data_IF_990606858300
#
_entry.id   IF_990606858300
#
_cell.length_a   1.000
_cell.length_b   1.000
_cell.length_c   1.000
_cell.angle_alpha   90.00
_cell.angle_beta   90.00
_cell.angle_gamma   90.00
#
_symmetry.space_group_name_H-M   'P 1'
#
loop_
_entity.id
_entity.type
_entity.pdbx_description
1 polymer ?
#
# COMPACT_ATOMS: atom_id res chain seq x y z
N UNK A 1 -64.58 -26.19 -47.20
CA UNK A 1 -64.33 -25.60 -46.01
C UNK A 1 -63.04 -25.17 -45.15
N UNK A 2 -63.08 -24.47 -44.53
CA UNK A 2 -62.29 -23.23 -44.24
C UNK A 2 -62.17 -23.45 -42.70
N UNK A 3 -61.11 -24.00 -42.03
CA UNK A 3 -60.47 -24.27 -41.40
C UNK A 3 -59.98 -23.11 -40.03
N UNK A 4 -60.83 -22.23 -39.35
CA UNK A 4 -61.16 -21.52 -38.47
C UNK A 4 -59.58 -21.38 -37.69
N UNK A 5 -58.80 -20.61 -37.62
CA UNK A 5 -57.56 -20.67 -36.97
C UNK A 5 -57.76 -20.97 -35.40
N UNK A 6 -57.64 -21.71 -34.67
CA UNK A 6 -57.72 -22.01 -33.38
C UNK A 6 -56.39 -20.79 -32.28
N UNK A 7 -57.57 -20.28 -31.61
CA UNK A 7 -56.82 -18.73 -30.91
C UNK A 7 -57.35 -19.30 -29.73
N UNK A 8 -55.86 -19.03 -28.74
CA UNK A 8 -56.12 -18.98 -27.07
C UNK A 8 -55.54 -17.84 -26.50
N UNK A 9 -56.69 -17.50 -25.38
CA UNK A 9 -56.37 -16.64 -24.67
C UNK A 9 -54.50 -16.39 -23.95
N UNK A 10 -53.58 -15.18 -24.63
CA UNK A 10 -52.57 -14.99 -24.06
C UNK A 10 -52.63 -15.22 -22.22
N UNK A 11 -51.71 -16.08 -21.23
CA UNK A 11 -51.74 -15.76 -19.70
C UNK A 11 -51.66 -14.82 -19.34
N UNK A 12 -50.27 -13.22 -19.60
CA UNK A 12 -50.58 -12.43 -19.34
C UNK A 12 -51.70 -10.95 -19.40
N UNK A 13 -52.38 -11.49 -20.10
CA UNK A 13 -53.25 -9.89 -20.65
C UNK A 13 -54.58 -10.64 -21.61
N UNK A 14 -55.00 -11.87 -21.36
CA UNK A 14 -55.82 -12.37 -22.38
C UNK A 14 -56.19 -12.26 -23.77
N UNK A 15 -55.92 -11.42 -23.97
CA UNK A 15 -55.84 -11.59 -25.91
C UNK A 15 -55.39 -13.06 -26.20
N UNK A 16 -56.40 -12.70 -27.41
CA UNK A 16 -56.29 -13.81 -28.03
C UNK A 16 -55.28 -14.03 -29.22
N UNK A 17 -54.61 -15.01 -29.27
CA UNK A 17 -52.89 -15.42 -29.93
C UNK A 17 -53.08 -16.28 -30.42
N UNK A 18 -52.73 -16.76 -31.70
CA UNK A 18 -52.59 -18.22 -32.64
C UNK A 18 -52.36 -19.05 -31.89
N UNK A 19 -52.76 -20.61 -31.81
CA UNK A 19 -52.69 -21.55 -31.13
C UNK A 19 -50.80 -22.39 -31.77
N UNK A 20 -51.36 -22.19 -32.65
CA UNK A 20 -49.74 -22.43 -33.56
C UNK A 20 -49.21 -20.64 -34.12
N UNK A 21 -47.79 -21.25 -34.94
CA UNK A 21 -47.13 -20.05 -35.14
C UNK A 21 -46.81 -18.29 -34.33
N UNK A 22 -47.38 -18.25 -33.16
CA UNK A 22 -47.15 -17.21 -32.75
C UNK A 22 -46.34 -17.33 -31.43
N UNK A 23 -44.56 -16.94 -31.25
CA UNK A 23 -43.88 -17.37 -30.04
C UNK A 23 -43.86 -15.54 -29.51
N UNK A 24 -44.51 -14.79 -29.77
CA UNK A 24 -44.99 -13.44 -28.89
C UNK A 24 -46.65 -12.84 -28.95
N UNK A 25 -46.82 -12.94 -27.79
CA UNK A 25 -48.27 -11.88 -28.29
C UNK A 25 -47.78 -10.62 -28.63
N UNK A 26 -48.89 -9.92 -29.62
CA UNK A 26 -48.76 -8.88 -30.68
C UNK A 26 -49.65 -7.54 -29.87
N UNK A 27 -50.31 -8.07 -28.79
CA UNK A 27 -50.54 -6.89 -27.52
C UNK A 27 -50.32 -6.82 -26.22
N UNK A 28 -49.02 -7.04 -26.40
CA UNK A 28 -48.13 -7.19 -24.69
C UNK A 28 -46.76 -7.26 -24.79
N UNK A 29 -46.36 -8.13 -25.61
CA UNK A 29 -45.13 -8.61 -25.83
C UNK A 29 -44.36 -10.02 -25.19
N UNK A 30 -45.63 -10.33 -24.41
CA UNK A 30 -45.00 -11.68 -23.73
C UNK A 30 -44.91 -12.68 -24.72
N UNK A 31 -43.62 -13.21 -23.90
CA UNK A 31 -43.62 -14.42 -24.67
C UNK A 31 -44.66 -15.24 -24.33
N UNK A 32 -44.70 -16.73 -25.46
CA UNK A 32 -45.90 -17.46 -25.83
C UNK A 32 -44.89 -18.93 -25.71
N UNK A 33 -44.18 -19.36 -26.79
CA UNK A 33 -42.87 -20.27 -26.41
C UNK A 33 -42.00 -20.34 -27.55
N UNK A 34 -41.11 -20.90 -27.35
CA UNK A 34 -39.76 -20.78 -28.37
C UNK A 34 -40.99 -22.29 -29.43
N UNK A 35 -40.45 -21.61 -30.89
CA UNK A 35 -40.78 -22.41 -31.55
C UNK A 35 -39.29 -23.14 -32.34
N UNK A 36 -39.26 -24.77 -31.15
CA UNK A 36 -38.07 -25.88 -31.61
C UNK A 36 -38.91 -26.79 -32.52
N UNK A 37 -37.68 -27.04 -33.38
CA UNK A 37 -38.04 -28.03 -34.37
C UNK A 37 -38.15 -29.16 -34.10
N UNK A 38 -39.61 -30.08 -34.21
CA UNK A 38 -39.59 -31.38 -33.65
C UNK A 38 -38.69 -32.68 -33.63
N UNK A 39 -37.74 -32.89 -32.12
CA UNK A 39 -37.65 -34.44 -32.27
C UNK A 39 -37.38 -34.24 -30.16
N UNK A 40 -37.92 -34.97 -29.79
CA UNK A 40 -38.29 -35.82 -28.56
C UNK A 40 -36.99 -36.25 -27.87
N UNK A 41 -37.05 -36.12 -26.50
CA UNK A 41 -36.11 -36.46 -25.39
C UNK A 41 -37.00 -37.04 -23.81
N UNK A 42 -36.62 -37.53 -23.48
CA UNK A 42 -37.61 -37.98 -22.01
C UNK A 42 -36.50 -37.51 -20.69
N UNK A 43 -37.46 -37.83 -19.33
CA UNK A 43 -37.39 -36.90 -18.45
C UNK A 43 -35.88 -38.08 -17.34
N UNK A 44 -35.21 -36.90 -16.40
CA UNK A 44 -34.57 -37.36 -15.40
C UNK A 44 -35.22 -37.37 -13.81
N UNK A 45 -34.96 -38.31 -13.13
CA UNK A 45 -35.15 -38.29 -11.98
C UNK A 45 -34.07 -38.43 -10.70
N UNK A 46 -33.71 -37.60 -9.21
CA UNK A 46 -33.19 -37.96 -8.33
C UNK A 46 -33.36 -37.23 -7.46
N UNK A 47 -34.02 -37.41 -6.06
CA UNK A 47 -34.14 -36.80 -4.59
C UNK A 47 -33.08 -36.92 -3.92
N UNK A 48 -32.96 -35.73 -3.04
CA UNK A 48 -32.98 -35.95 -1.73
C UNK A 48 -33.57 -35.26 -0.82
N UNK A 49 -34.08 -35.54 0.30
CA UNK A 49 -34.45 -35.08 1.61
C UNK A 49 -33.71 -34.84 2.83
N UNK A 50 -34.31 -33.87 3.82
CA UNK A 50 -33.43 -33.22 5.08
C UNK A 50 -34.84 -32.92 6.02
N UNK A 51 -34.01 -33.26 7.20
CA UNK A 51 -35.28 -33.13 8.45
C UNK A 51 -34.05 -33.50 9.43
N UNK A 52 -34.40 -33.79 11.31
CA UNK A 52 -34.45 -31.86 11.71
C UNK A 52 -34.72 -32.68 13.41
N UNK A 53 -34.28 -32.58 14.82
CA UNK A 53 -34.41 -31.16 14.95
C UNK A 53 -33.82 -30.62 16.11
N UNK A 54 -33.47 -29.35 16.74
CA UNK A 54 -33.74 -28.94 17.91
C UNK A 54 -32.25 -28.85 19.06
N UNK A 55 -32.42 -28.15 20.05
CA UNK A 55 -32.12 -27.83 21.16
C UNK A 55 -32.63 -27.84 22.56
N UNK A 56 -32.54 -27.62 23.75
CA UNK A 56 -31.44 -27.00 24.64
C UNK A 56 -30.62 -26.99 26.28
N UNK A 57 -30.10 -25.99 26.79
CA UNK A 57 -29.20 -27.07 27.62
C UNK A 57 -29.80 -25.92 29.14
N UNK A 58 -29.29 -26.70 30.09
CA UNK A 58 -29.81 -25.52 31.67
C UNK A 58 -28.71 -26.23 32.30
N UNK A 59 -28.08 -25.65 33.44
CA UNK A 59 -26.66 -25.64 34.18
C UNK A 59 -27.63 -24.75 35.52
N UNK A 60 -26.82 -25.53 37.12
CA UNK A 60 -25.93 -24.86 37.61
C UNK A 60 -24.95 -25.62 38.72
N UNK A 61 -24.02 -24.99 39.18
CA UNK A 61 -23.27 -25.04 40.64
C UNK A 61 -22.20 -25.77 41.27
N UNK A 62 -21.20 -25.38 41.52
CA UNK A 62 -20.31 -26.05 42.61
C UNK A 62 -20.67 -26.14 44.02
N UNK A 63 -19.42 -26.65 44.89
CA UNK A 63 -18.40 -26.74 45.51
C UNK A 63 -17.50 -27.79 45.69
N UNK A 64 -16.25 -27.75 45.84
CA UNK A 64 -15.26 -27.87 47.17
C UNK A 64 -14.95 -30.05 46.84
N UNK A 65 -14.07 -30.74 47.18
CA UNK A 65 -13.16 -30.91 48.60
C UNK A 65 -11.74 -31.24 48.26
N UNK A 66 -10.55 -30.68 48.25
CA UNK A 66 -9.73 -31.30 49.87
C UNK A 66 -9.22 -32.50 49.77
N UNK A 67 -7.86 -32.27 50.34
CA UNK A 67 -6.44 -33.67 50.34
C UNK A 67 -5.15 -33.34 49.87
N UNK A 68 -4.19 -32.96 50.85
CA UNK A 68 -3.43 -33.62 51.69
C UNK A 68 -2.49 -34.62 50.31
N UNK A 69 -0.87 -34.33 50.66
CA UNK A 69 -0.04 -34.50 51.76
C UNK A 69 0.32 -35.81 52.18
N UNK A 70 1.57 -36.04 52.13
CA UNK A 70 2.97 -35.85 52.04
C UNK A 70 4.14 -36.73 50.66
N UNK A 71 5.28 -36.61 50.72
CA UNK A 71 6.55 -35.46 51.13
C UNK A 71 7.39 -36.47 52.09
N UNK A 72 8.76 -36.47 51.82
CA UNK A 72 9.85 -37.42 52.55
C UNK A 72 10.44 -38.28 51.71
N UNK A 73 11.48 -38.52 51.45
CA UNK A 73 12.87 -38.26 52.35
C UNK A 73 14.23 -38.22 51.25
N UNK A 74 15.39 -38.61 51.40
CA UNK A 74 16.66 -38.84 50.99
C UNK A 74 17.32 -40.23 50.41
N UNK A 75 17.98 -40.50 49.87
CA UNK A 75 19.69 -40.52 49.88
C UNK A 75 19.99 -41.38 48.90
N UNK A 76 21.83 -41.46 48.04
CA UNK A 76 23.07 -40.41 47.98
C UNK A 76 24.03 -41.67 47.06
N UNK A 77 25.21 -40.92 46.80
CA UNK A 77 26.30 -41.64 46.34
C UNK A 77 27.10 -41.49 44.87
N UNK A 78 27.84 -40.66 44.90
CA UNK A 78 28.84 -40.98 43.96
C UNK A 78 29.54 -42.03 42.71
N UNK A 79 29.20 -41.81 41.58
CA UNK A 79 30.16 -42.76 40.74
C UNK A 79 31.18 -41.86 39.59
N UNK A 80 32.56 -42.41 38.91
CA UNK A 80 33.35 -41.67 38.86
C UNK A 80 33.83 -41.97 37.51
N UNK A 81 34.19 -41.15 36.66
CA UNK A 81 34.84 -40.98 34.99
C UNK A 81 34.42 -41.31 33.91
N UNK A 82 34.25 -40.69 32.59
CA UNK A 82 34.88 -40.53 31.75
C UNK A 82 34.90 -39.30 31.07
N UNK A 83 35.76 -38.26 31.03
CA UNK A 83 37.04 -39.10 29.56
C UNK A 83 36.39 -39.20 28.13
N UNK A 84 36.50 -37.95 27.50
CA UNK A 84 36.82 -37.66 26.27
C UNK A 84 35.08 -38.04 25.08
N UNK A 85 35.02 -37.19 24.41
CA UNK A 85 35.56 -36.95 22.78
C UNK A 85 35.10 -35.61 22.50
N UNK A 86 36.32 -34.60 21.73
CA UNK A 86 36.61 -33.84 21.09
C UNK A 86 36.14 -34.62 19.56
N UNK A 87 35.03 -33.17 18.71
CA UNK A 87 34.80 -33.61 17.22
C UNK A 87 35.58 -32.01 16.68
N UNK A 88 36.30 -32.41 16.54
CA UNK A 88 37.16 -31.70 15.49
C UNK A 88 36.85 -31.38 14.31
N UNK A 89 35.56 -30.44 13.91
CA UNK A 89 35.15 -30.14 12.03
C UNK A 89 36.41 -29.52 11.79
N UNK A 90 37.41 -29.87 10.83
CA UNK A 90 38.43 -28.93 10.14
C UNK A 90 37.48 -28.49 9.32
N UNK A 91 37.78 -27.31 8.95
CA UNK A 91 37.04 -26.67 7.59
C UNK A 91 37.86 -26.70 5.93
N UNK A 92 36.53 -27.03 5.49
CA UNK A 92 37.27 -27.17 3.49
C UNK A 92 37.38 -26.46 3.31
N UNK A 93 38.49 -26.27 2.24
CA UNK A 93 39.85 -25.34 1.32
C UNK A 93 38.72 -24.03 0.76
N UNK A 94 39.16 -22.92 0.86
CA UNK A 94 38.19 -21.66 0.22
C UNK A 94 38.99 -21.81 -1.49
N UNK A 95 37.21 -21.62 -2.14
CA UNK A 95 37.91 -21.79 -3.56
C UNK A 95 38.12 -19.95 -4.01
N UNK A 96 38.96 -19.66 -4.51
CA UNK A 96 39.38 -17.79 -4.79
C UNK A 96 39.08 -17.65 -6.39
N UNK A 97 38.05 -16.93 -6.41
CA UNK A 97 37.56 -16.21 -7.07
C UNK A 97 38.32 -15.13 -8.78
N UNK A 98 38.02 -15.92 -9.80
CA UNK A 98 38.01 -15.54 -11.24
C UNK A 98 37.84 -14.01 -11.70
N UNK A 99 38.37 -13.26 -11.87
CA UNK A 99 37.81 -11.95 -12.32
C UNK A 99 36.93 -11.60 -13.58
N UNK A 100 35.86 -10.87 -13.46
CA UNK A 100 34.71 -10.62 -14.12
C UNK A 100 35.44 -9.34 -15.18
N UNK A 101 34.82 -9.25 -16.55
CA UNK A 101 35.58 -8.35 -17.48
C UNK A 101 34.15 -6.73 -17.68
N UNK A 102 34.64 -6.02 -17.44
CA UNK A 102 33.89 -4.67 -17.61
C UNK A 102 34.69 -3.79 -18.82
N UNK A 103 34.03 -2.45 -18.91
CA UNK A 103 33.07 -2.81 -20.44
C UNK A 103 33.51 -1.98 -20.98
N UNK A 104 32.74 -1.88 -22.14
CA UNK A 104 32.92 -1.14 -23.29
C UNK A 104 31.46 -0.17 -23.75
N UNK A 105 32.71 0.94 -24.20
CA UNK A 105 31.52 1.88 -24.19
C UNK A 105 31.24 2.63 -25.59
N UNK A 106 30.23 2.88 -25.47
CA UNK A 106 29.71 3.89 -26.72
C UNK A 106 29.62 5.29 -26.71
N UNK A 107 30.30 6.66 -27.12
CA UNK A 107 28.90 7.56 -27.32
C UNK A 107 28.85 8.23 -28.54
N UNK A 108 28.27 9.16 -28.95
CA UNK A 108 27.95 10.35 -29.85
C UNK A 108 28.18 10.62 -31.17
N UNK A 109 27.34 10.86 -31.79
CA UNK A 109 27.08 11.79 -32.94
C UNK A 109 26.10 12.67 -33.33
N UNK A 110 25.98 14.19 -33.67
CA UNK A 110 25.15 14.21 -33.39
C UNK A 110 24.86 15.06 -34.81
N UNK A 111 23.69 15.67 -35.38
CA UNK A 111 23.15 16.64 -35.88
C UNK A 111 23.35 16.98 -37.89
N UNK A 112 22.40 17.38 -38.24
CA UNK A 112 21.78 17.19 -39.63
C UNK A 112 23.06 18.91 -40.92
N UNK A 113 22.35 18.64 -42.05
CA UNK A 113 22.25 19.90 -42.69
C UNK A 113 21.37 19.94 -43.57
N UNK A 114 20.19 20.61 -43.77
CA UNK A 114 19.14 20.23 -44.74
C UNK A 114 19.97 21.31 -46.14
N UNK A 115 19.39 21.19 -47.12
CA UNK A 115 19.36 21.89 -48.61
C UNK A 115 18.36 21.38 -49.50
N UNK A 116 17.87 22.06 -50.50
CA UNK A 116 16.83 21.74 -51.39
C UNK A 116 18.06 20.97 -52.30
N UNK A 117 17.11 19.75 -53.37
CA UNK A 117 17.08 19.98 -54.29
C UNK A 117 15.90 18.75 -55.15
N UNK A 118 14.50 19.45 -55.50
CA UNK A 118 13.61 18.80 -56.50
C UNK A 118 13.25 19.09 -57.56
N UNK A 119 14.65 18.68 -58.21
CA UNK A 119 14.83 19.32 -59.72
C UNK A 119 13.75 18.79 -60.86
N UNK A 120 13.25 19.69 -61.55
CA UNK A 120 12.46 19.98 -62.99
C UNK A 120 12.25 18.48 -63.11
N UNK A 121 11.90 17.08 -62.91
CA UNK A 121 11.93 15.80 -63.76
C UNK A 121 10.42 15.68 -63.78
N UNK A 122 10.03 16.28 -62.47
CA UNK A 122 8.65 15.45 -62.51
C UNK A 122 7.43 16.12 -63.50
N UNK A 123 7.91 17.87 -63.98
CA UNK A 123 7.17 18.93 -64.46
C UNK A 123 7.13 18.36 -66.15
N UNK A 124 8.24 18.01 -66.33
CA UNK A 124 8.50 17.43 -67.99
C UNK A 124 7.91 16.49 -68.30
N UNK A 125 7.01 15.63 -67.23
CA UNK A 125 5.89 14.53 -67.56
C UNK A 125 4.73 14.74 -68.40
N UNK A 126 4.00 16.06 -67.93
CA UNK A 126 2.57 16.79 -68.13
C UNK A 126 2.44 17.22 -69.85
N UNK A 127 3.25 17.45 -70.44
CA UNK A 127 3.45 17.82 -71.83
C UNK A 127 3.89 17.15 -72.98
N UNK A 128 3.01 16.06 -72.94
CA UNK A 128 2.53 14.99 -74.24
C UNK A 128 1.50 15.16 -75.09
N UNK A 129 1.12 16.08 -75.77
CA UNK A 129 0.00 15.83 -76.60
C UNK A 129 -1.20 14.82 -77.09
N UNK A 130 -2.28 14.49 -76.93
CA UNK A 130 -3.11 13.32 -77.48
C UNK A 130 -3.72 14.11 -78.60
N UNK A 131 -3.57 13.50 -80.24
CA UNK A 131 -3.82 13.49 -80.85
C UNK A 131 -5.05 12.83 -81.01
N UNK A 132 -6.59 13.66 -81.44
CA UNK A 132 -7.70 13.00 -81.78
C UNK A 132 -9.13 14.02 -81.71
N UNK A 133 -9.11 15.40 -80.93
CA UNK A 133 -10.66 16.18 -80.74
C UNK A 133 -10.45 17.60 -81.66
N UNK A 134 -11.19 17.29 -82.04
CA UNK A 134 -11.80 18.64 -83.09
C UNK A 134 -13.11 18.65 -83.03
N UNK A 135 -13.46 19.56 -82.08
CA UNK A 135 -15.08 20.15 -81.72
C UNK A 135 -15.79 20.45 -82.93
N UNK A 136 -16.83 20.52 -83.42
CA UNK A 136 -17.81 20.85 -84.19
C UNK A 136 -18.20 22.11 -84.25
N UNK A 137 -18.75 23.03 -84.98
CA UNK A 137 -18.89 24.39 -85.13
C UNK A 137 -20.41 24.47 -84.39
N UNK A 138 -20.98 25.46 -83.54
CA UNK A 138 -22.30 25.70 -83.21
C UNK A 138 -22.96 26.39 -84.29
N UNK A 139 -24.12 26.19 -84.67
CA UNK A 139 -24.89 27.07 -85.25
C UNK A 139 -25.69 28.24 -85.12
N UNK A 140 -25.39 29.07 -85.66
CA UNK A 140 -26.03 30.66 -85.01
C UNK A 140 -27.64 30.43 -84.83
N UNK A 141 -27.75 30.57 -83.34
CA UNK A 141 -29.39 30.89 -83.26
C UNK A 141 -30.02 32.47 -83.62
N UNK A 142 -31.10 31.85 -83.84
CA UNK A 142 -32.06 33.60 -84.65
C UNK A 142 -32.64 34.10 -82.98
N UNK A 143 -32.25 35.51 -83.53
CA UNK A 143 -33.07 36.45 -82.19
C UNK A 143 -34.64 36.28 -82.08
N UNK A 144 -34.82 36.46 -80.75
CA UNK A 144 -36.06 36.00 -80.07
C UNK A 144 -36.99 37.50 -79.38
N UNK A 145 -37.98 37.67 -79.53
CA UNK A 145 -38.64 38.94 -79.18
C UNK A 145 -38.78 39.14 -77.84
N UNK A 146 -38.49 40.62 -77.07
CA UNK A 146 -38.65 40.68 -76.01
C UNK A 146 -39.56 40.25 -75.37
N UNK A 147 -39.34 39.75 -74.00
CA UNK A 147 -40.10 39.47 -73.41
C UNK A 147 -41.35 40.35 -72.61
N UNK A 148 -42.82 39.97 -71.94
CA UNK A 148 -43.66 40.16 -71.36
C UNK A 148 -43.39 40.73 -70.41
N UNK A 149 -43.25 42.19 -70.16
CA UNK A 149 -43.45 42.88 -68.83
C UNK A 149 -44.03 41.81 -67.09
N UNK A 150 -43.01 41.42 -66.21
CA UNK A 150 -43.28 41.00 -65.11
C UNK A 150 -44.03 41.58 -64.23
N UNK A 151 -45.24 40.85 -63.26
CA UNK A 151 -46.14 41.82 -62.09
C UNK A 151 -44.97 41.70 -60.79
N UNK A 152 -45.45 43.03 -60.19
CA UNK A 152 -44.33 43.73 -58.87
C UNK A 152 -44.60 42.65 -57.91
N UNK A 153 -43.51 41.96 -57.39
CA UNK A 153 -43.16 40.88 -56.33
C UNK A 153 -43.96 41.53 -55.04
N UNK A 154 -44.96 40.54 -54.70
CA UNK A 154 -45.32 41.00 -52.89
C UNK A 154 -43.94 41.20 -51.83
N UNK A 155 -44.57 42.40 -51.20
CA UNK A 155 -43.37 42.81 -50.04
C UNK A 155 -44.01 41.64 -49.26
N UNK A 156 -42.74 41.25 -48.41
CA UNK A 156 -43.03 40.27 -47.24
C UNK A 156 -43.37 41.54 -46.00
N UNK A 157 -44.73 41.28 -45.00
CA UNK A 157 -44.55 41.24 -43.72
C UNK A 157 -43.56 40.54 -43.22
N UNK A 158 -42.98 41.44 -41.83
CA UNK A 158 -42.02 41.16 -40.71
C UNK A 158 -42.79 39.94 -40.15
N UNK A 159 -42.50 39.16 -39.78
CA UNK A 159 -43.19 38.32 -38.87
C UNK A 159 -42.99 38.87 -37.25
N UNK A 160 -44.21 38.64 -36.45
CA UNK A 160 -44.16 39.48 -35.14
C UNK A 160 -43.62 38.78 -34.10
N UNK A 161 -43.04 39.88 -33.43
CA UNK A 161 -42.21 38.93 -32.51
C UNK A 161 -42.66 37.99 -31.47
N UNK A 162 -42.50 37.02 -31.22
CA UNK A 162 -42.96 35.88 -30.32
C UNK A 162 -43.23 36.31 -28.91
N UNK A 163 -44.33 36.25 -28.55
CA UNK A 163 -44.54 36.31 -26.94
C UNK A 163 -43.94 35.73 -25.76
N UNK A 164 -43.21 36.02 -24.96
CA UNK A 164 -42.29 35.65 -23.73
C UNK A 164 -43.38 33.84 -23.38
N UNK A 165 -42.55 33.20 -23.22
CA UNK A 165 -42.89 31.80 -23.20
C UNK A 165 -42.74 31.26 -21.25
N UNK A 166 -43.80 31.79 -20.51
CA UNK A 166 -44.20 31.31 -19.15
C UNK A 166 -43.98 30.18 -18.48
N UNK A 167 -42.85 29.55 -17.92
CA UNK A 167 -42.57 28.37 -17.08
C UNK A 167 -42.21 26.95 -18.04
N UNK A 168 -41.73 27.26 -18.91
CA UNK A 168 -41.21 25.75 -19.65
C UNK A 168 -39.44 25.76 -19.60
N UNK A 169 -39.20 24.61 -19.89
CA UNK A 169 -37.98 24.22 -19.76
C UNK A 169 -37.07 24.44 -20.73
N UNK A 170 -35.79 25.43 -20.93
CA UNK A 170 -35.24 25.40 -21.53
C UNK A 170 -34.58 24.72 -22.76
N UNK A 171 -34.29 24.70 -23.79
CA UNK A 171 -33.67 23.62 -24.40
C UNK A 171 -32.60 23.28 -24.23
N UNK A 172 -32.07 22.02 -24.38
CA UNK A 172 -30.34 21.13 -23.62
C UNK A 172 -29.28 21.89 -25.08
N UNK A 173 -29.57 22.21 -25.77
CA UNK A 173 -29.19 22.80 -27.12
C UNK A 173 -29.19 23.79 -27.68
N UNK A 174 -29.90 25.10 -27.65
CA UNK A 174 -29.81 25.94 -27.92
C UNK A 174 -30.48 27.32 -26.43
N UNK A 175 -30.74 26.78 -25.82
CA UNK A 175 -31.38 27.19 -24.25
C UNK A 175 -32.37 28.50 -24.86
N UNK A 176 -33.08 28.04 -25.85
CA UNK A 176 -34.26 28.48 -26.03
C UNK A 176 -35.47 28.09 -25.44
N UNK A 177 -36.08 28.91 -24.68
CA UNK A 177 -37.53 28.85 -23.95
C UNK A 177 -38.73 28.34 -24.61
N UNK A 178 -39.32 27.05 -24.15
CA UNK A 178 -40.24 26.36 -24.96
C UNK A 178 -41.27 25.98 -23.81
N UNK A 179 -42.74 26.36 -24.42
CA UNK A 179 -43.88 25.68 -23.84
C UNK A 179 -43.27 24.58 -23.08
N UNK A 180 -44.40 24.22 -21.98
CA UNK A 180 -44.44 23.06 -21.47
C UNK A 180 -45.12 21.98 -22.39
N UNK A 181 -44.61 20.61 -21.79
CA UNK A 181 -45.18 19.34 -22.97
C UNK A 181 -44.88 19.72 -24.38
N UNK A 182 -43.76 20.09 -24.54
CA UNK A 182 -43.37 20.34 -26.00
C UNK A 182 -42.16 19.03 -26.20
N UNK A 183 -42.12 18.07 -26.89
CA UNK A 183 -41.12 17.19 -27.18
C UNK A 183 -40.37 17.21 -28.11
N UNK A 184 -39.99 18.72 -29.07
CA UNK A 184 -39.42 18.88 -30.07
C UNK A 184 -38.86 20.66 -29.35
N UNK A 185 -38.17 20.95 -29.77
CA UNK A 185 -37.75 22.93 -29.29
C UNK A 185 -38.17 23.53 -31.04
N UNK A 186 -38.78 24.50 -30.58
CA UNK A 186 -39.75 25.76 -31.72
C UNK A 186 -38.61 26.26 -32.69
N UNK A 187 -37.06 25.88 -32.26
CA UNK A 187 -36.30 26.79 -33.32
C UNK A 187 -35.14 25.80 -33.98
N UNK A 188 -34.83 24.60 -32.97
CA UNK A 188 -33.36 23.69 -33.82
C UNK A 188 -34.18 22.46 -33.54
N UNK A 189 -35.30 21.81 -33.38
CA UNK A 189 -35.71 21.15 -33.65
C UNK A 189 -35.20 19.78 -32.65
N UNK A 190 -34.54 19.53 -31.25
CA UNK A 190 -33.65 19.05 -30.50
C UNK A 190 -35.12 18.49 -29.51
N UNK A 191 -34.55 17.66 -29.23
CA UNK A 191 -35.91 16.66 -28.55
C UNK A 191 -35.53 17.22 -27.35
N UNK A 192 -36.92 17.41 -26.10
CA UNK A 192 -36.48 18.14 -24.76
C UNK A 192 -36.97 17.45 -23.99
N UNK A 193 -37.16 15.26 -23.94
CA UNK A 193 -36.89 14.91 -23.27
C UNK A 193 -35.96 13.88 -24.21
N UNK A 194 -34.60 13.56 -23.44
CA UNK A 194 -33.88 12.71 -24.43
C UNK A 194 -34.12 11.35 -24.21
N UNK A 195 -35.02 10.26 -25.19
CA UNK A 195 -34.49 9.20 -25.26
C UNK A 195 -33.32 8.49 -24.62
N UNK A 196 -33.66 7.62 -24.04
CA UNK A 196 -32.42 6.68 -23.10
C UNK A 196 -32.33 5.84 -24.27
N UNK A 197 -31.82 6.19 -25.67
CA UNK A 197 -31.30 5.18 -27.24
C UNK A 197 -30.48 4.81 -26.24
N UNK A 198 -31.08 3.34 -26.26
CA UNK A 198 -30.40 2.21 -25.20
C UNK A 198 -28.31 1.56 -26.11
N UNK A 199 -27.49 0.82 -25.48
CA UNK A 199 -26.33 0.94 -25.74
C UNK A 199 -25.89 -0.07 -26.03
N UNK A 200 -27.34 -1.09 -26.18
CA UNK A 200 -27.41 -2.25 -26.98
C UNK A 200 -27.49 -2.50 -28.24
N UNK A 201 -27.98 -1.32 -29.10
CA UNK A 201 -27.78 -1.06 -30.40
C UNK A 201 -26.22 -0.34 -30.86
N UNK A 202 -25.79 -1.34 -31.66
CA UNK A 202 -24.40 -0.59 -32.36
C UNK A 202 -23.84 0.28 -33.27
N UNK A 203 -22.65 0.56 -32.97
CA UNK A 203 -22.78 1.81 -33.75
C UNK A 203 -23.30 1.66 -35.64
N UNK A 204 -24.09 2.26 -35.42
CA UNK A 204 -24.94 2.06 -37.18
C UNK A 204 -23.61 2.50 -38.06
N UNK A 205 -24.01 2.01 -39.14
CA UNK A 205 -23.01 2.19 -40.49
C UNK A 205 -23.34 3.96 -41.04
N UNK A 206 -22.06 4.88 -40.87
CA UNK A 206 -21.82 5.83 -41.18
C UNK A 206 -21.85 6.78 -39.99
N UNK A 207 -22.15 6.31 -38.55
CA UNK A 207 -22.45 7.18 -37.11
C UNK A 207 -20.63 7.36 -37.24
N UNK A 208 -19.69 8.24 -37.78
CA UNK A 208 -18.40 8.68 -37.03
C UNK A 208 -18.43 8.90 -35.77
N UNK A 209 -17.70 8.28 -34.94
CA UNK A 209 -16.68 8.33 -33.77
C UNK A 209 -16.90 9.70 -33.48
N UNK A 210 -17.85 10.48 -32.40
CA UNK A 210 -17.76 11.83 -32.27
C UNK A 210 -16.02 11.61 -30.94
N UNK A 211 -14.70 12.30 -31.70
CA UNK A 211 -13.70 12.56 -31.36
C UNK A 211 -13.36 13.35 -29.82
N UNK A 212 -14.56 12.72 -29.40
CA UNK A 212 -14.28 13.40 -27.49
C UNK A 212 -12.53 13.21 -27.00
N UNK A 213 -11.96 14.40 -27.31
CA UNK A 213 -10.66 14.57 -26.81
C UNK A 213 -10.99 14.28 -24.97
N UNK A 214 -10.72 13.28 -24.90
CA UNK A 214 -10.96 13.14 -23.14
C UNK A 214 -10.32 13.32 -22.25
N UNK A 215 -10.42 14.46 -21.85
CA UNK A 215 -9.01 15.22 -21.25
C UNK A 215 -9.72 14.39 -19.83
N UNK A 216 -10.83 14.23 -19.50
CA UNK A 216 -10.80 12.97 -18.56
C UNK A 216 -9.92 11.69 -18.15
N UNK A 217 -9.88 11.35 -19.05
CA UNK A 217 -8.32 9.79 -19.20
C UNK A 217 -7.25 10.31 -18.96
N UNK A 218 -6.92 11.81 -19.72
CA UNK A 218 -5.90 12.18 -19.08
C UNK A 218 -6.00 12.65 -18.19
N UNK A 219 -6.49 13.15 -17.66
CA UNK A 219 -6.59 13.33 -15.78
C UNK A 219 -6.67 11.92 -14.81
N UNK A 220 -7.46 11.22 -15.39
CA UNK A 220 -7.27 9.94 -14.43
C UNK A 220 -5.82 9.50 -14.68
N UNK A 221 -5.50 9.08 -15.82
CA UNK A 221 -3.92 8.77 -16.04
C UNK A 221 -2.90 9.68 -15.31
N UNK A 222 -3.03 10.78 -15.23
CA UNK A 222 -1.95 11.38 -14.81
C UNK A 222 -2.31 11.71 -12.95
N UNK A 223 -3.34 11.22 -12.22
CA UNK A 223 -3.86 11.29 -11.13
C UNK A 223 -3.05 9.61 -10.67
N UNK A 224 -3.34 8.62 -11.74
CA UNK A 224 -2.45 7.33 -11.32
C UNK A 224 -0.85 7.66 -11.84
N UNK A 225 -0.70 8.00 -12.21
CA UNK A 225 1.34 8.35 -12.55
C UNK A 225 1.65 9.30 -11.31
N UNK A 226 0.90 10.09 -10.93
CA UNK A 226 1.32 10.74 -10.05
C UNK A 226 1.03 9.94 -8.43
N UNK A 227 0.18 8.73 -8.31
CA UNK A 227 -0.41 8.09 -7.01
C UNK A 227 0.55 6.80 -7.60
N UNK A 228 1.56 6.35 -8.60
CA UNK A 228 2.56 5.62 -8.75
C UNK A 228 3.79 5.80 -8.30
N UNK A 229 4.22 7.33 -8.99
CA UNK A 229 4.79 7.85 -8.13
C UNK A 229 5.32 8.26 -6.51
N UNK A 230 4.20 8.70 -6.45
CA UNK A 230 4.18 8.67 -4.63
C UNK A 230 4.45 7.75 -4.36
N UNK A 231 3.68 6.72 -4.93
CA UNK A 231 4.06 5.11 -3.73
C UNK A 231 5.47 4.65 -4.08
N UNK A 232 6.09 4.82 -5.21
CA UNK A 232 7.38 4.85 -5.48
C UNK A 232 8.24 5.40 -4.69
N UNK A 233 8.36 6.29 -4.68
CA UNK A 233 8.91 7.65 -4.05
C UNK A 233 8.71 7.21 -2.18
N UNK A 234 7.44 6.94 -1.93
CA UNK A 234 6.89 6.95 -0.29
C UNK A 234 7.97 5.83 -0.16
N UNK A 235 7.94 4.61 -0.71
CA UNK A 235 8.38 3.39 -0.62
C UNK A 235 10.47 3.58 -0.54
N UNK A 236 10.60 4.30 -1.33
CA UNK A 236 12.21 4.69 -1.53
C UNK A 236 12.79 5.65 -0.20
N UNK A 237 11.91 6.79 0.15
CA UNK A 237 12.16 7.25 1.20
C UNK A 237 11.76 6.64 2.27
N UNK A 238 10.39 5.93 2.87
CA UNK A 238 9.69 5.48 3.70
C UNK A 238 10.49 4.24 4.12
N UNK A 239 10.32 3.16 3.11
CA UNK A 239 10.63 2.07 3.01
C UNK A 239 12.13 1.75 4.00
N UNK A 240 13.13 2.40 3.43
CA UNK A 240 14.59 1.99 4.34
C UNK A 240 14.30 2.03 6.01
N UNK A 241 13.53 3.52 6.54
CA UNK A 241 13.40 3.29 8.39
C UNK A 241 12.45 2.88 8.50
N UNK A 242 10.97 2.44 8.00
CA UNK A 242 9.94 1.42 7.96
C UNK A 242 10.50 -0.11 8.12
N UNK A 243 10.97 -0.68 7.41
CA UNK A 243 11.71 -2.25 7.01
C UNK A 243 12.78 -2.20 8.45
N UNK A 244 13.16 -1.07 8.83
CA UNK A 244 14.12 -0.92 10.09
C UNK A 244 13.37 -0.99 11.20
N UNK A 245 12.38 -0.20 11.31
CA UNK A 245 11.72 -0.07 12.22
C UNK A 245 11.19 -1.40 12.72
N UNK A 246 10.93 -2.10 11.74
CA UNK A 246 9.90 -3.64 12.04
C UNK A 246 10.82 -4.43 12.03
N UNK A 247 12.06 -4.56 11.49
CA UNK A 247 13.57 -5.33 11.96
C UNK A 247 14.27 -5.25 13.24
N UNK A 248 13.51 -3.95 13.92
CA UNK A 248 14.18 -3.57 15.18
C UNK A 248 13.40 -4.31 16.32
N UNK A 249 11.89 -4.70 15.80
CA UNK A 249 10.68 -5.19 16.66
C UNK A 249 11.45 -6.57 16.81
N UNK A 250 11.66 -7.37 15.61
CA UNK A 250 12.08 -8.65 15.70
C UNK A 250 13.43 -9.40 16.09
N UNK A 251 14.73 -8.29 15.76
CA UNK A 251 15.74 -8.91 15.85
C UNK A 251 15.94 -9.46 17.02
N UNK A 252 16.72 -9.99 17.12
CA UNK A 252 17.03 -11.22 18.18
C UNK A 252 18.59 -9.89 19.27
N UNK A 253 18.16 -9.86 20.34
CA UNK A 253 19.04 -8.61 21.33
C UNK A 253 20.25 -9.65 21.32
N UNK A 254 21.45 -9.69 20.71
CA UNK A 254 22.31 -10.06 20.91
C UNK A 254 23.36 -9.10 21.59
N UNK A 255 23.83 -9.65 23.10
CA UNK A 255 24.54 -9.52 23.95
C UNK A 255 26.02 -8.46 23.30
N UNK A 256 25.96 -6.92 23.63
CA UNK A 256 27.61 -6.41 23.16
C UNK A 256 28.42 -6.43 24.03
N UNK A 257 29.99 -6.38 23.83
CA UNK A 257 30.58 -6.86 25.06
C UNK A 257 31.56 -5.10 25.35
N UNK A 258 31.25 -4.26 26.10
CA UNK A 258 32.22 -3.13 25.92
C UNK A 258 34.15 -3.65 26.20
N UNK A 259 34.51 -3.11 25.25
CA UNK A 259 36.21 -2.84 25.68
C UNK A 259 37.34 -2.77 26.31
N UNK A 260 36.57 -1.69 27.05
CA UNK A 260 36.64 -1.05 28.09
C UNK A 260 35.74 -0.63 28.54
N UNK A 261 36.59 -0.19 30.10
CA UNK A 261 36.23 0.29 31.49
C UNK A 261 36.61 1.37 32.39
N UNK A 262 35.97 2.38 32.37
CA UNK A 262 36.25 3.47 32.99
C UNK A 262 35.55 4.33 34.18
N UNK A 263 36.18 4.53 34.89
CA UNK A 263 35.40 4.88 36.33
C UNK A 263 35.98 6.89 36.66
N UNK A 264 34.73 7.70 37.36
CA UNK A 264 35.71 8.27 38.02
C UNK A 264 36.41 8.46 39.18
N UNK A 265 36.11 6.93 40.03
CA UNK A 265 36.81 6.74 40.83
C UNK A 265 36.13 5.00 41.06
N UNK A 266 36.84 4.31 42.15
CA UNK A 266 36.67 2.72 42.40
C UNK A 266 37.57 2.51 43.54
N UNK A 267 36.61 2.24 44.48
CA UNK A 267 36.52 1.56 45.58
C UNK A 267 37.91 0.58 45.33
N UNK A 268 39.02 0.23 46.30
CA UNK A 268 39.97 -0.75 46.46
C UNK A 268 39.45 -2.57 45.99
N UNK A 269 39.90 -2.92 44.91
CA UNK A 269 39.22 -4.12 44.59
C UNK A 269 37.72 -3.95 43.80
N UNK A 270 37.08 -3.02 43.49
CA UNK A 270 35.66 -3.02 43.03
C UNK A 270 35.92 -1.88 41.51
N UNK A 271 36.98 -2.76 40.96
CA UNK A 271 37.42 -2.04 39.78
C UNK A 271 36.10 -1.60 38.69
N UNK A 272 36.28 -0.64 37.45
CA UNK A 272 35.20 -0.11 36.82
C UNK A 272 34.90 -1.66 36.00
N UNK A 273 36.34 -2.34 35.15
CA UNK A 273 35.40 -3.69 34.84
C UNK A 273 34.79 -4.91 35.60
N UNK A 274 34.78 -4.98 36.16
CA UNK A 274 33.55 -5.69 37.39
C UNK A 274 31.88 -5.59 36.98
N UNK A 275 31.72 -4.50 36.59
CA UNK A 275 30.29 -4.50 35.88
C UNK A 275 30.50 -4.69 35.01
N UNK A 276 31.20 -5.36 33.71
CA UNK A 276 30.80 -6.06 32.73
C UNK A 276 31.62 -7.34 32.62
N UNK A 277 32.22 -8.12 33.44
CA UNK A 277 32.60 -9.22 33.30
C UNK A 277 32.22 -10.59 33.63
N UNK A 278 30.27 -10.40 34.02
CA UNK A 278 29.46 -11.52 33.11
C UNK A 278 29.39 -12.25 34.93
N UNK A 279 30.07 -12.37 36.06
CA UNK A 279 29.83 -13.04 37.43
C UNK A 279 28.58 -11.87 38.10
N UNK A 280 28.29 -13.35 39.17
CA UNK A 280 27.53 -12.92 39.74
C UNK A 280 27.46 -12.11 41.40
N UNK A 281 29.13 -12.00 41.83
CA UNK A 281 29.59 -12.10 43.22
C UNK A 281 30.57 -10.59 42.79
N UNK A 282 30.69 -10.13 42.07
CA UNK A 282 31.60 -9.09 41.66
C UNK A 282 30.25 -7.59 41.37
N UNK A 283 31.40 -6.92 41.13
CA UNK A 283 30.79 -5.22 41.10
C UNK A 283 31.96 -4.21 40.99
N UNK A 284 31.04 -3.21 40.07
CA UNK A 284 31.81 -1.68 40.30
C UNK A 284 31.30 -1.19 41.54
N UNK A 285 32.20 -0.39 42.29
CA UNK A 285 31.74 0.25 43.34
C UNK A 285 32.99 1.98 43.32
N UNK A 286 31.89 2.82 44.03
CA UNK A 286 32.27 4.10 43.82
C UNK A 286 32.91 4.47 44.45
N UNK A 287 33.35 3.90 45.55
CA UNK A 287 34.55 4.39 46.98
C UNK A 287 34.11 5.34 47.67
N UNK A 288 32.91 6.26 47.19
CA UNK A 288 32.36 7.04 48.10
C UNK A 288 31.02 6.55 48.79
N UNK A 289 30.94 7.36 49.92
CA UNK A 289 30.06 6.87 50.90
C UNK A 289 28.63 7.95 50.42
N UNK A 290 27.48 7.67 51.29
CA UNK A 290 26.32 8.17 50.83
C UNK A 290 25.78 7.90 49.67
N UNK A 291 25.07 8.87 48.52
CA UNK A 291 24.33 8.39 47.23
C UNK A 291 25.25 8.78 45.94
N UNK A 292 26.54 9.17 46.46
CA UNK A 292 27.45 9.04 45.22
C UNK A 292 27.42 9.96 43.65
N UNK A 293 26.32 10.85 44.30
CA UNK A 293 25.91 11.98 43.40
C UNK A 293 26.80 12.68 42.38
N UNK A 294 27.02 12.28 41.17
CA UNK A 294 28.27 12.99 40.21
C UNK A 294 29.32 12.21 39.94
N UNK A 295 29.70 10.78 40.23
CA UNK A 295 30.41 9.75 40.10
C UNK A 295 29.59 8.96 38.96
N UNK A 296 30.65 8.84 37.75
CA UNK A 296 30.25 7.70 37.26
C UNK A 296 30.85 6.81 36.28
N UNK A 297 30.91 5.73 35.82
CA UNK A 297 31.05 4.34 35.03
C UNK A 297 30.46 5.22 33.54
N UNK A 298 31.71 4.30 32.69
CA UNK A 298 31.74 4.45 31.38
C UNK A 298 32.20 3.51 30.52
N UNK A 299 31.42 2.86 29.40
CA UNK A 299 31.50 1.54 28.42
C UNK A 299 32.18 2.43 27.74
N UNK A 300 33.06 1.25 26.78
CA UNK A 300 33.66 1.86 25.29
C UNK A 300 33.70 0.96 24.86
N UNK A 301 33.35 0.81 23.38
CA UNK A 301 33.13 -0.12 22.10
C UNK A 301 34.32 -0.20 21.03
N UNK A 302 34.42 -1.46 20.71
CA UNK A 302 35.56 -0.94 19.52
C UNK A 302 35.33 -0.54 18.47
N UNK A 303 33.88 -0.30 18.25
CA UNK A 303 33.70 -0.17 16.36
C UNK A 303 32.06 0.79 17.01
N UNK A 304 31.24 1.38 16.46
CA UNK A 304 30.17 2.06 16.51
C UNK A 304 29.33 0.98 16.56
N UNK A 305 28.62 0.81 17.38
CA UNK A 305 27.53 -0.32 17.55
C UNK A 305 26.24 0.74 17.85
N UNK A 306 25.46 -0.01 17.24
CA UNK A 306 24.14 -0.01 17.63
C UNK A 306 22.90 -0.22 18.54
N UNK A 307 23.15 0.17 19.72
CA UNK A 307 22.50 -0.03 21.11
C UNK A 307 20.88 0.05 21.02
N UNK A 308 20.01 -0.86 21.14
CA UNK A 308 19.39 -0.93 21.98
C UNK A 308 18.84 -0.66 23.03
N UNK A 309 19.48 -1.16 24.04
CA UNK A 309 19.17 -1.06 25.65
C UNK A 309 20.46 -1.79 26.65
N UNK A 310 20.59 -1.17 27.77
CA UNK A 310 21.57 -1.51 28.61
C UNK A 310 19.92 -2.63 30.10
N UNK A 311 21.06 -3.36 30.19
CA UNK A 311 20.06 -4.10 31.33
C UNK A 311 21.39 -3.87 32.47
N UNK A 312 20.93 -3.48 33.91
CA UNK A 312 21.46 -2.61 34.98
C UNK A 312 21.34 -3.64 36.11
N UNK A 313 22.23 -4.82 36.49
CA UNK A 313 22.04 -4.82 37.82
C UNK A 313 22.82 -4.43 39.24
N UNK A 314 21.80 -3.74 40.11
CA UNK A 314 22.04 -2.48 40.94
C UNK A 314 22.43 -3.42 42.11
N UNK A 315 23.66 -3.22 42.75
CA UNK A 315 24.06 -3.51 44.04
C UNK A 315 25.65 -4.17 43.54
N UNK A 316 26.28 -4.98 44.56
CA UNK A 316 26.91 -5.75 44.77
C UNK A 316 26.71 -7.15 44.73
N UNK A 317 26.09 -7.25 44.28
CA UNK A 317 25.43 -8.94 44.19
C UNK A 317 24.34 -9.10 42.49
N UNK A 318 24.40 -10.05 41.82
CA UNK A 318 23.26 -10.10 40.69
C UNK A 318 22.27 -10.88 41.70
N UNK A 319 22.45 -11.83 43.38
CA UNK A 319 21.37 -12.32 43.66
C UNK A 319 21.10 -11.44 45.28
N UNK A 320 20.16 -11.00 45.47
CA UNK A 320 19.88 -9.99 46.77
C UNK A 320 20.46 -11.17 48.09
N UNK A 321 20.59 -12.17 48.24
CA UNK A 321 20.86 -12.80 49.33
C UNK A 321 22.29 -12.76 49.29
N UNK A 322 23.05 -12.88 48.61
CA UNK A 322 24.33 -12.45 47.87
C UNK A 322 24.84 -11.31 48.60
N UNK A 323 24.10 -9.80 48.27
CA UNK A 323 24.45 -8.65 48.41
C UNK A 323 24.72 -8.13 49.94
N UNK A 324 26.21 -7.41 50.14
CA UNK A 324 26.82 -6.84 51.01
C UNK A 324 26.02 -5.66 51.64
N UNK A 325 24.73 -5.37 51.15
CA UNK A 325 23.75 -4.39 51.95
C UNK A 325 24.53 -2.51 51.13
N UNK A 326 25.08 -2.97 50.47
CA UNK A 326 25.74 -1.43 49.76
C UNK A 326 24.78 -0.88 49.14
N UNK A 327 24.52 0.73 48.87
CA UNK A 327 23.73 1.18 48.42
C UNK A 327 23.63 0.71 47.19
N UNK A 328 22.28 1.50 46.41
CA UNK A 328 22.01 0.71 44.86
C UNK A 328 21.70 2.50 43.98
N UNK A 329 21.97 2.77 43.15
CA UNK A 329 21.41 4.02 42.25
C UNK A 329 20.21 3.48 41.83
N UNK A 330 19.71 4.80 41.92
CA UNK A 330 18.05 5.19 42.09
C UNK A 330 17.80 5.98 41.02
N UNK A 331 18.25 6.98 40.82
CA UNK A 331 18.32 8.11 39.43
C UNK A 331 19.90 8.43 39.35
N UNK A 332 20.05 8.32 37.48
CA UNK A 332 21.12 8.24 36.81
C UNK A 332 21.05 8.40 35.52
N UNK A 333 21.97 9.21 34.80
CA UNK A 333 21.73 9.83 33.36
C UNK A 333 22.84 8.72 32.48
N UNK A 334 22.20 8.76 31.70
CA UNK A 334 23.09 7.82 30.48
C UNK A 334 23.35 8.84 29.39
N UNK A 335 24.59 9.02 29.45
CA UNK A 335 25.25 9.94 28.12
C UNK A 335 25.93 8.88 27.74
N UNK A 336 25.27 9.03 25.78
CA UNK A 336 25.58 8.06 24.57
C UNK A 336 26.78 8.89 24.31
N UNK A 337 27.89 8.72 23.45
CA UNK A 337 28.26 9.47 22.78
C UNK A 337 28.78 8.67 21.01
N UNK A 338 28.11 9.07 20.04
CA UNK A 338 27.96 8.46 18.99
C UNK A 338 29.32 8.74 18.06
N UNK A 339 29.35 8.08 16.85
CA UNK A 339 30.60 8.63 15.80
C UNK A 339 30.65 9.53 15.26
N UNK A 340 29.53 10.19 15.33
CA UNK A 340 29.40 11.79 14.90
C UNK A 340 30.14 13.04 15.84
N UNK A 341 30.37 12.63 17.41
CA UNK A 341 30.62 13.31 18.29
C UNK A 341 29.25 13.61 19.00
N UNK A 342 28.52 13.54 18.45
CA UNK A 342 27.06 14.00 19.77
C UNK A 342 27.24 13.55 20.45
N UNK A 343 26.79 14.22 21.78
CA UNK A 343 26.42 13.04 23.27
C UNK A 343 24.87 13.42 23.40
N UNK A 344 24.29 12.00 23.17
CA UNK A 344 22.53 12.17 23.52
C UNK A 344 22.60 11.83 25.03
N UNK A 345 22.00 12.53 26.04
CA UNK A 345 21.83 12.28 27.57
C UNK A 345 20.55 11.48 27.26
N UNK A 346 19.83 10.79 29.05
CA UNK A 346 18.83 10.30 29.15
C UNK A 346 18.61 9.96 30.92
N UNK A 347 17.80 10.53 31.43
CA UNK A 347 17.51 10.33 33.08
C UNK A 347 16.71 9.27 32.85
N UNK A 348 17.28 8.89 33.96
CA UNK A 348 16.77 7.36 34.54
C UNK A 348 16.41 7.40 35.80
N UNK A 349 15.09 6.03 36.50
CA UNK A 349 15.18 5.62 37.67
C UNK A 349 14.88 4.67 37.53
N UNK A 350 15.82 3.62 38.24
CA UNK A 350 15.02 2.37 38.67
C UNK A 350 14.89 1.65 40.40
N UNK A 351 14.62 0.54 40.75
CA UNK A 351 14.43 0.13 42.11
C UNK A 351 15.61 -0.04 42.54
N UNK A 352 15.51 -0.50 43.60
CA UNK A 352 16.88 -0.49 44.63
C UNK A 352 17.58 -1.92 44.26
N UNK A 353 16.76 -3.07 43.60
CA UNK A 353 17.64 -4.78 43.35
C UNK A 353 16.80 -5.10 42.44
N UNK A 354 17.41 -6.54 41.87
CA UNK A 354 16.99 -7.33 40.63
C UNK A 354 18.05 -6.45 39.30
N UNK A 355 17.85 -7.00 38.49
CA UNK A 355 18.30 -6.88 36.63
C UNK A 355 17.12 -6.14 36.11
N UNK A 356 17.15 -5.07 35.97
CA UNK A 356 16.27 -4.24 35.09
C UNK A 356 16.54 -3.65 33.65
N UNK A 357 15.68 -3.49 32.63
CA UNK A 357 16.30 -3.02 31.96
C UNK A 357 15.68 -1.59 31.60
N UNK A 358 16.94 -0.89 30.93
CA UNK A 358 16.98 0.46 29.92
C UNK A 358 16.74 0.43 28.85
N UNK A 359 16.19 1.03 28.02
CA UNK A 359 15.86 1.13 26.89
C UNK A 359 16.96 2.47 26.44
N UNK A 360 17.97 2.46 25.46
CA UNK A 360 18.77 3.26 24.96
C UNK A 360 18.83 3.57 23.64
N UNK A 361 18.13 2.90 22.78
CA UNK A 361 18.33 3.19 21.22
C UNK A 361 18.91 4.46 20.76
N UNK A 362 20.20 4.08 21.27
CA UNK A 362 21.38 5.03 20.05
C UNK A 362 21.81 4.40 19.36
N UNK A 363 22.20 4.84 17.50
CA UNK A 363 23.10 4.16 16.76
C UNK A 363 24.15 4.56 16.93
N UNK A 364 25.26 3.95 15.88
CA UNK A 364 26.83 4.34 15.98
C UNK A 364 27.62 4.54 17.25
N UNK A 365 27.37 4.12 18.36
CA UNK A 365 27.70 4.23 19.95
C UNK A 365 29.04 4.30 19.96
N UNK A 366 29.75 5.27 20.85
CA UNK A 366 31.29 4.91 20.71
C UNK A 366 31.68 4.58 22.47
N UNK A 367 30.74 5.43 22.93
CA UNK A 367 30.59 5.16 24.27
C UNK A 367 29.54 5.55 25.43
N UNK A 368 28.86 4.59 26.43
CA UNK A 368 27.87 5.13 27.31
C UNK A 368 28.41 5.75 28.68
N UNK A 369 28.54 6.30 29.33
CA UNK A 369 28.51 6.55 30.56
C UNK A 369 27.42 6.98 31.38
N UNK A 370 27.14 6.10 32.50
CA UNK A 370 26.40 6.35 33.49
C UNK A 370 26.70 6.76 34.17
N UNK A 371 25.97 8.07 34.68
CA UNK A 371 26.44 9.40 35.71
C UNK A 371 25.64 9.09 36.74
N UNK A 372 25.89 9.20 38.20
CA UNK A 372 25.04 8.64 39.86
C UNK A 372 24.28 10.15 39.62
N UNK A 373 23.26 9.90 40.33
CA UNK A 373 22.19 11.11 40.81
C UNK A 373 22.16 10.98 41.86
N UNK A 374 20.98 9.67 42.64
CA UNK A 374 20.31 9.69 43.54
C UNK A 374 21.00 8.20 43.88
N UNK A 375 20.93 7.92 44.80
CA UNK A 375 20.90 6.56 45.51
C UNK A 375 19.57 5.67 46.69
N UNK A 376 19.29 4.60 46.35
CA UNK A 376 18.72 4.10 47.66
C UNK A 376 19.44 3.19 48.51
N UNK A 377 19.41 2.86 49.46
CA UNK A 377 20.26 2.88 50.86
C UNK A 377 21.52 3.56 51.13
N UNK A 378 21.65 4.56 50.76
CA UNK A 378 22.76 5.68 50.88
C UNK A 378 22.92 5.63 52.21
N UNK A 379 23.88 5.78 52.56
CA UNK A 379 23.95 5.79 54.28
C UNK A 379 25.94 6.15 54.47
N UNK A 380 26.28 7.34 55.49
CA UNK A 380 27.55 7.61 55.56
C UNK A 380 28.85 6.48 55.23
N UNK A 381 28.59 5.18 55.63
CA UNK A 381 29.17 3.97 55.53
C UNK A 381 29.32 3.32 54.13
N UNK A 382 28.53 3.26 53.58
CA UNK A 382 27.58 2.59 52.23
C UNK A 382 28.32 3.42 50.50
N UNK A 383 28.58 2.59 49.85
CA UNK A 383 29.23 3.19 48.90
C UNK A 383 28.02 3.06 47.48
N UNK A 384 27.82 3.59 46.50
CA UNK A 384 27.33 2.95 45.59
C UNK A 384 27.63 1.69 44.67
N UNK A 385 26.98 0.72 44.27
CA UNK A 385 27.36 -0.29 43.74
C UNK A 385 26.58 -0.92 42.61
N UNK A 386 27.39 -1.30 41.58
CA UNK A 386 26.50 -1.92 40.36
C UNK A 386 27.26 -3.22 39.83
N UNK A 387 26.15 -3.93 39.95
CA UNK A 387 27.11 -5.33 39.84
C UNK A 387 27.42 -6.06 38.20
N UNK A 388 26.30 -5.45 37.21
CA UNK A 388 26.68 -5.69 35.88
C UNK A 388 25.69 -4.76 34.98
N UNK A 389 26.29 -3.91 33.91
CA UNK A 389 25.60 -3.38 33.11
C UNK A 389 25.88 -4.35 31.96
N UNK A 390 24.98 -4.88 31.40
CA UNK A 390 25.35 -5.77 30.01
C UNK A 390 24.55 -4.62 28.71
N UNK A 391 24.96 -4.77 27.88
CA UNK A 391 25.09 -4.04 26.53
C UNK A 391 24.00 -5.13 25.32
N UNK A 392 22.75 -4.36 24.90
CA UNK A 392 22.32 -5.19 24.06
C UNK A 392 22.16 -4.12 22.42
N UNK A 393 22.69 -5.00 21.32
CA UNK A 393 22.36 -4.26 20.07
C UNK A 393 21.56 -5.09 18.99
N UNK A 394 21.66 -4.73 17.80
CA UNK A 394 20.79 -5.33 17.00
C UNK A 394 21.55 -6.81 16.46
N UNK A 395 21.20 -7.74 16.13
CA UNK A 395 21.93 -9.01 15.62
C UNK A 395 22.07 -8.54 14.11
N UNK A 396 23.48 -8.47 13.63
CA UNK A 396 23.85 -8.45 12.73
C UNK A 396 23.62 -9.28 12.19
N UNK A 397 23.23 -9.66 10.67
CA UNK A 397 23.03 -10.88 9.65
C UNK A 397 22.98 -10.77 8.53
#
# INVERSE_FOLDING_TARGET
MSDAPLSRPCPDCASPVRATDQSFCDSCGAFLRWDAPTTAAPDPTSDREEANTARPEESPSRPAERGTDDAVDTDDTDVRAAARSEETTTPLPAVAPTPAPAPATAPDSETSPASDDRSDTAVRSLLVPVPGSRPEEPAVAAPVLPARPEAARPVPRAAEAPAPVEGGTPCPACRLANTPGRHFCRHCATPMVPERLSTAEGPYAGRRPGLTRDRGRLLVRALIATAVVAVVVGGVVGGPPAARAVQDHFATRVPVHPVSWVASHSAPKQDPKLAGDGYSNTWWGTGYAGDSAGQYLEAGFAEPTDLLSVLITPGSAKNTTQADGQATPRTFDLMVKDASGETRVSHHLINDGGTQRVDLRVRDALSVRLVLRTAWRADPRKQVAVAELEFFGRSVS
#
